data_IF_081742954664
#
_entry.id   IF_081742954664
#
_cell.length_a   1.000
_cell.length_b   1.000
_cell.length_c   1.000
_cell.angle_alpha   90.00
_cell.angle_beta   90.00
_cell.angle_gamma   90.00
#
_symmetry.space_group_name_H-M   'P 1'
#
loop_
_entity.id
_entity.type
_entity.pdbx_description
1 polymer ?
#
# COMPACT_ATOMS: atom_id res chain seq x y z
N UNK A 1 -29.90 -12.06 -21.58
CA UNK A 1 -28.43 -12.11 -22.06
C UNK A 1 -27.57 -11.42 -21.58
N UNK A 2 -27.10 -11.32 -19.92
CA UNK A 2 -26.22 -10.70 -20.12
C UNK A 2 -25.26 -10.58 -20.95
N UNK A 3 -24.85 -9.29 -21.28
CA UNK A 3 -23.46 -8.81 -22.32
C UNK A 3 -22.58 -9.64 -21.20
N UNK A 4 -21.79 -10.36 -21.83
CA UNK A 4 -20.32 -10.69 -21.38
C UNK A 4 -19.21 -9.90 -21.32
N UNK A 5 -18.85 -8.92 -20.03
CA UNK A 5 -18.24 -8.15 -19.78
C UNK A 5 -17.06 -8.78 -20.09
N UNK A 6 -16.37 -8.55 -20.99
CA UNK A 6 -14.64 -8.51 -21.45
C UNK A 6 -14.12 -7.96 -20.48
N UNK A 7 -13.19 -8.37 -19.54
CA UNK A 7 -12.52 -8.25 -18.76
C UNK A 7 -10.81 -8.02 -19.21
N UNK A 8 -9.90 -7.07 -18.63
CA UNK A 8 -8.43 -7.02 -19.09
C UNK A 8 -7.95 -7.99 -17.51
N UNK A 9 -6.23 -8.29 -18.00
CA UNK A 9 -5.78 -8.33 -16.47
C UNK A 9 -5.28 -8.01 -15.74
N UNK A 10 -5.78 -6.43 -16.02
CA UNK A 10 -5.12 -5.44 -14.51
C UNK A 10 -5.78 -5.69 -13.12
N UNK A 11 -6.91 -6.02 -13.34
CA UNK A 11 -7.57 -6.53 -12.07
C UNK A 11 -7.66 -7.47 -11.96
N UNK A 12 -6.74 -8.87 -12.51
CA UNK A 12 -6.73 -9.95 -12.40
C UNK A 12 -5.66 -10.71 -10.93
N UNK A 13 -6.94 -11.75 -10.22
CA UNK A 13 -6.06 -12.00 -9.61
C UNK A 13 -5.18 -13.29 -9.70
N UNK A 14 -5.23 -13.54 -10.67
CA UNK A 14 -3.86 -14.56 -11.17
C UNK A 14 -3.27 -13.74 -12.23
N UNK A 15 -3.06 -12.24 -11.95
CA UNK A 15 -1.65 -11.35 -12.95
C UNK A 15 -0.89 -10.99 -11.77
N UNK A 16 -1.40 -11.36 -10.54
CA UNK A 16 -0.27 -10.95 -8.81
C UNK A 16 0.96 -11.94 -9.31
N UNK A 17 1.87 -11.52 -8.89
CA UNK A 17 3.12 -12.38 -8.39
C UNK A 17 3.36 -13.02 -9.85
N UNK A 18 3.58 -12.87 -10.95
CA UNK A 18 3.16 -13.73 -12.01
C UNK A 18 3.38 -14.63 -11.98
N UNK A 19 1.54 -15.47 -11.41
CA UNK A 19 1.59 -16.72 -11.36
C UNK A 19 0.62 -17.30 -12.43
N UNK A 20 0.25 -16.43 -13.37
CA UNK A 20 -0.71 -16.74 -14.63
C UNK A 20 0.05 -17.28 -16.11
N UNK A 21 0.20 -18.42 -16.26
CA UNK A 21 1.40 -18.89 -17.34
C UNK A 21 0.11 -18.11 -18.81
N UNK A 22 -1.28 -17.89 -18.95
CA UNK A 22 -1.27 -17.14 -19.85
C UNK A 22 -1.33 -15.83 -20.11
N UNK A 23 -0.50 -14.90 -19.48
CA UNK A 23 -0.27 -13.72 -19.18
C UNK A 23 1.73 -13.64 -19.53
N UNK A 24 2.16 -14.55 -18.51
CA UNK A 24 3.60 -15.13 -19.28
C UNK A 24 3.44 -15.16 -21.08
N UNK A 25 2.77 -16.19 -21.49
CA UNK A 25 2.86 -16.00 -23.01
C UNK A 25 2.30 -14.96 -23.60
N UNK A 26 1.50 -13.94 -23.25
CA UNK A 26 1.31 -12.97 -23.83
C UNK A 26 2.30 -12.08 -23.66
N UNK A 27 3.01 -12.20 -22.62
CA UNK A 27 4.37 -11.08 -22.34
C UNK A 27 5.63 -11.44 -23.46
N UNK A 28 5.51 -12.56 -23.19
CA UNK A 28 6.75 -13.46 -24.16
C UNK A 28 6.56 -12.51 -25.59
N UNK A 29 4.50 -12.92 -26.20
CA UNK A 29 4.53 -12.82 -27.40
C UNK A 29 5.25 -11.14 -27.71
N UNK A 30 4.95 -10.17 -26.71
CA UNK A 30 5.23 -9.07 -26.62
C UNK A 30 6.85 -9.01 -26.55
N UNK A 31 7.65 -9.65 -26.55
CA UNK A 31 9.19 -10.06 -26.53
C UNK A 31 9.89 -9.31 -24.75
N UNK A 32 8.78 -9.44 -23.81
CA UNK A 32 9.31 -9.88 -21.96
C UNK A 32 9.34 -11.39 -21.99
N UNK A 33 10.60 -11.61 -21.59
CA UNK A 33 11.48 -13.18 -21.08
C UNK A 33 11.25 -12.88 -19.45
N UNK A 34 10.97 -13.97 -18.84
CA UNK A 34 10.53 -14.09 -17.49
C UNK A 34 12.06 -13.38 -16.84
N UNK A 35 12.74 -13.45 -17.05
CA UNK A 35 14.07 -13.13 -16.08
C UNK A 35 14.67 -11.38 -16.25
N UNK A 36 13.58 -10.23 -17.24
CA UNK A 36 13.79 -8.69 -17.08
C UNK A 36 12.75 -7.75 -16.08
N UNK A 37 12.10 -8.28 -15.24
CA UNK A 37 10.77 -7.67 -14.90
C UNK A 37 10.84 -6.10 -14.21
N UNK A 38 11.62 -6.07 -13.40
CA UNK A 38 12.17 -5.10 -12.91
C UNK A 38 12.64 -4.05 -14.18
N UNK A 39 12.59 -3.96 -15.09
CA UNK A 39 13.10 -3.38 -16.37
C UNK A 39 11.71 -2.77 -17.40
N UNK A 40 10.55 -3.94 -17.07
CA UNK A 40 10.01 -3.61 -18.27
C UNK A 40 8.29 -3.54 -17.90
N UNK A 41 8.38 -3.01 -16.57
CA UNK A 41 7.07 -2.45 -15.94
C UNK A 41 5.93 -1.82 -17.04
N UNK A 42 6.38 -1.00 -17.46
CA UNK A 42 5.29 -0.12 -18.38
C UNK A 42 4.63 -0.96 -19.64
N UNK A 43 5.79 -1.80 -20.37
CA UNK A 43 4.89 -3.31 -21.05
C UNK A 43 4.55 -3.81 -20.59
N UNK A 44 4.59 -4.62 -19.37
CA UNK A 44 3.44 -5.61 -18.52
C UNK A 44 2.52 -4.75 -18.15
N UNK A 45 2.11 -3.92 -17.68
CA UNK A 45 1.23 -2.77 -17.48
C UNK A 45 0.35 -2.55 -19.04
N UNK A 46 0.84 -1.92 -19.79
CA UNK A 46 0.33 -2.18 -20.66
C UNK A 46 -0.22 -3.45 -21.79
N UNK A 47 0.16 -4.26 -21.55
CA UNK A 47 -0.36 -5.86 -21.91
C UNK A 47 -1.59 -5.92 -21.38
N UNK A 48 -1.14 -5.82 -19.88
CA UNK A 48 -2.23 -5.83 -18.80
C UNK A 48 -3.79 -4.69 -18.55
N UNK A 49 -3.30 -3.46 -19.88
CA UNK A 49 -4.48 -3.08 -19.81
C UNK A 49 -5.40 -3.61 -21.22
N UNK A 50 -4.70 -4.19 -22.36
CA UNK A 50 -5.12 -4.49 -23.67
C UNK A 50 -5.27 -5.58 -23.80
N UNK A 51 -5.05 -6.89 -23.03
CA UNK A 51 -5.37 -7.81 -23.07
C UNK A 51 -6.53 -8.55 -22.27
N UNK A 52 -7.50 -9.14 -23.05
CA UNK A 52 -8.58 -9.67 -23.00
C UNK A 52 -8.66 -11.05 -22.37
N UNK A 53 -8.98 -11.63 -21.56
CA UNK A 53 -9.01 -13.09 -21.02
C UNK A 53 -10.14 -13.50 -20.53
N UNK A 54 -10.05 -14.73 -21.01
CA UNK A 54 -11.83 -15.94 -20.54
C UNK A 54 -11.65 -16.25 -19.49
N UNK A 55 -9.63 -16.68 -18.95
CA UNK A 55 -9.67 -16.88 -17.64
C UNK A 55 -9.84 -15.74 -16.47
N UNK A 56 -9.95 -14.88 -16.49
CA UNK A 56 -10.29 -13.26 -15.44
C UNK A 56 -11.07 -13.80 -14.32
N UNK A 57 -10.14 -13.59 -13.25
CA UNK A 57 -10.29 -13.69 -12.01
C UNK A 57 -10.49 -12.53 -11.50
N UNK A 58 -11.62 -11.83 -10.82
CA UNK A 58 -11.63 -10.47 -10.43
C UNK A 58 -10.63 -10.61 -8.98
N UNK A 59 -9.99 -9.47 -8.61
CA UNK A 59 -8.86 -9.37 -7.39
C UNK A 59 -10.12 -8.67 -6.49
N UNK A 60 -11.59 -7.88 -6.98
CA UNK A 60 -12.86 -7.37 -5.80
C UNK A 60 -13.78 -8.32 -5.42
N UNK A 61 -13.91 -7.93 -4.86
CA UNK A 61 -15.51 -8.51 -4.40
C UNK A 61 -16.24 -8.03 -5.34
N UNK A 62 -17.04 -9.29 -6.13
CA UNK A 62 -17.80 -8.91 -6.82
C UNK A 62 -19.39 -9.41 -6.35
N UNK A 63 -20.09 -8.59 -6.86
CA UNK A 63 -21.71 -8.53 -6.02
C UNK A 63 -22.76 -9.73 -6.76
N UNK A 64 -23.74 -9.88 -6.41
CA UNK A 64 -23.82 -10.03 -5.27
C UNK A 64 -23.27 -11.48 -4.51
N UNK A 65 -22.92 -11.09 -3.12
CA UNK A 65 -21.88 -12.25 -2.54
C UNK A 65 -22.91 -13.19 -1.75
N UNK A 66 -22.59 -14.46 -1.04
CA UNK A 66 -22.89 -15.35 -0.48
C UNK A 66 -22.00 -15.32 0.29
N UNK A 67 -22.63 -15.59 1.85
CA UNK A 67 -21.69 -15.20 2.63
C UNK A 67 -22.21 -16.56 3.98
N UNK A 68 -21.36 -17.82 4.13
CA UNK A 68 -21.56 -18.78 4.71
C UNK A 68 -21.25 -18.53 6.89
N UNK A 69 -19.38 -17.95 6.62
CA UNK A 69 -19.32 -17.20 7.93
C UNK A 69 -18.89 -15.74 7.78
N UNK A 70 -18.26 -15.04 9.04
CA UNK A 70 -17.94 -14.03 9.16
C UNK A 70 -16.54 -14.91 10.45
N UNK A 71 -15.58 -14.54 9.94
CA UNK A 71 -14.50 -14.81 10.66
C UNK A 71 -13.85 -13.17 11.17
N UNK A 72 -13.77 -12.89 12.41
CA UNK A 72 -13.32 -11.67 12.73
C UNK A 72 -11.82 -12.02 13.66
N UNK A 73 -11.04 -11.20 13.13
CA UNK A 73 -9.65 -11.16 13.81
C UNK A 73 -9.14 -10.00 14.62
N UNK A 74 -9.65 -9.40 15.92
CA UNK A 74 -8.87 -8.00 16.50
C UNK A 74 -7.57 -8.17 16.91
N UNK A 75 -6.67 -9.03 16.22
CA UNK A 75 -5.24 -8.84 16.70
C UNK A 75 -4.95 -7.88 15.58
N UNK A 76 -3.75 -6.98 16.20
CA UNK A 76 -2.69 -6.22 14.94
C UNK A 76 -1.11 -6.30 14.37
N UNK A 77 -0.96 -6.12 13.52
CA UNK A 77 0.43 -6.35 12.91
C UNK A 77 0.62 -4.93 13.38
N UNK A 78 1.56 -4.79 14.67
CA UNK A 78 2.85 -4.43 15.94
C UNK A 78 3.90 -4.04 14.83
N UNK A 79 4.25 -3.52 13.84
CA UNK A 79 5.75 -3.61 13.38
C UNK A 79 6.57 -3.11 14.48
N UNK A 80 6.41 -2.51 14.90
CA UNK A 80 7.56 -1.41 15.44
C UNK A 80 6.92 -1.10 17.91
N UNK A 81 6.51 -3.01 17.98
CA UNK A 81 4.96 -2.59 19.01
C UNK A 81 6.47 -2.54 20.47
N UNK A 82 7.38 -2.80 20.25
CA UNK A 82 8.78 -3.05 20.99
C UNK A 82 9.12 -2.05 21.42
N UNK A 83 8.93 -0.38 20.69
CA UNK A 83 9.21 0.84 21.04
C UNK A 83 7.94 1.31 21.28
N UNK A 84 6.93 1.05 21.76
CA UNK A 84 5.52 1.64 22.36
C UNK A 84 5.91 2.86 23.30
N UNK A 85 5.86 4.31 23.66
CA UNK A 85 5.96 4.98 23.96
C UNK A 85 7.48 5.65 24.41
N UNK A 86 8.04 5.44 23.40
CA UNK A 86 9.28 6.34 22.58
C UNK A 86 8.79 7.64 22.28
N UNK A 87 9.70 8.54 22.52
CA UNK A 87 9.63 9.64 21.88
C UNK A 87 9.86 9.41 20.53
N UNK A 88 8.88 10.41 19.43
CA UNK A 88 9.03 10.32 17.78
C UNK A 88 9.31 12.28 17.32
N UNK A 89 9.92 12.05 16.42
CA UNK A 89 9.85 13.10 15.58
C UNK A 89 8.80 13.22 14.29
N UNK A 90 8.21 14.32 14.84
CA UNK A 90 6.96 14.14 13.57
C UNK A 90 6.93 15.56 13.04
N UNK A 91 6.72 15.28 11.46
CA UNK A 91 5.94 16.66 10.66
C UNK A 91 5.03 15.83 9.58
N UNK A 92 4.13 16.36 10.67
CA UNK A 92 2.71 15.97 9.59
C UNK A 92 2.68 16.50 8.00
N UNK A 93 1.68 16.74 7.45
CA UNK A 93 1.86 16.53 6.06
C UNK A 93 0.95 17.23 5.65
N UNK A 94 -0.01 18.18 6.68
CA UNK A 94 -1.08 19.19 6.06
C UNK A 94 -0.74 20.35 5.93
N UNK A 95 -0.94 21.35 5.30
CA UNK A 95 -0.48 22.68 5.55
C UNK A 95 -0.49 23.85 6.28
N UNK A 96 -1.58 22.85 7.23
CA UNK A 96 -2.03 23.56 8.61
C UNK A 96 -0.87 24.15 8.86
N UNK A 97 0.29 22.83 9.12
CA UNK A 97 1.37 22.61 10.13
C UNK A 97 2.96 22.86 9.04
N UNK A 98 2.71 24.34 8.18
CA UNK A 98 3.85 24.75 7.65
C UNK A 98 4.82 24.12 7.93
N UNK A 99 4.99 22.68 7.38
CA UNK A 99 6.41 22.09 7.58
C UNK A 99 6.43 22.06 8.86
N UNK A 100 6.30 21.99 9.64
CA UNK A 100 7.02 22.23 11.11
C UNK A 100 7.07 20.28 11.54
N UNK A 101 8.71 20.59 12.06
CA UNK A 101 8.44 19.24 12.94
C UNK A 101 7.96 19.25 14.71
N UNK A 102 7.79 18.40 14.88
CA UNK A 102 7.11 18.46 16.13
C UNK A 102 7.63 17.00 16.75
N UNK A 103 7.43 17.21 18.29
CA UNK A 103 8.03 15.85 19.01
C UNK A 103 6.09 15.27 19.54
N UNK A 104 6.32 14.45 19.38
CA UNK A 104 5.36 13.31 19.75
C UNK A 104 5.51 11.33 20.83
N UNK A 105 4.73 11.44 20.71
CA UNK A 105 4.92 9.63 21.75
C UNK A 105 4.26 9.13 20.74
N UNK A 106 5.02 7.71 20.59
CA UNK A 106 4.65 6.59 19.56
C UNK A 106 3.83 5.71 20.66
N UNK A 107 2.15 5.75 19.81
CA UNK A 107 1.77 4.41 20.67
C UNK A 107 1.15 3.56 20.05
N UNK A 108 1.93 2.96 19.01
CA UNK A 108 2.14 1.53 18.21
C UNK A 108 0.98 1.66 17.16
N UNK A 109 0.57 0.15 16.44
CA UNK A 109 -0.12 0.90 15.45
C UNK A 109 -1.54 0.70 15.86
N UNK A 110 -2.32 1.46 15.30
CA UNK A 110 -3.56 1.60 15.70
C UNK A 110 -4.53 1.35 14.65
N UNK A 111 -5.71 0.88 14.42
CA UNK A 111 -6.76 0.38 13.69
C UNK A 111 -7.12 2.04 12.96
N UNK A 112 -7.34 1.76 12.08
CA UNK A 112 -7.39 3.54 11.03
C UNK A 112 -8.52 2.50 10.15
N UNK A 113 -8.90 0.99 10.13
CA UNK A 113 -10.13 0.69 9.86
C UNK A 113 -9.94 -0.69 9.32
N UNK A 114 -11.37 -1.28 8.47
CA UNK A 114 -11.46 -2.93 8.23
C UNK A 114 -10.48 -3.14 7.46
N UNK A 115 -9.83 -4.24 7.16
CA UNK A 115 -9.34 -5.12 5.61
C UNK A 115 -11.19 -6.26 5.90
N UNK A 116 -11.42 -6.21 4.88
CA UNK A 116 -12.33 -7.34 4.56
C UNK A 116 -11.67 -7.81 3.40
N UNK A 117 -12.10 -9.36 3.28
CA UNK A 117 -11.55 -10.24 1.84
C UNK A 117 -13.13 -11.63 2.24
N UNK A 118 -13.07 -11.72 0.88
CA UNK A 118 -14.41 -13.30 0.83
C UNK A 118 -13.04 -14.17 0.28
N UNK A 119 -13.52 -15.24 0.36
CA UNK A 119 -13.02 -16.46 -0.05
C UNK A 119 -14.44 -17.48 -1.15
N UNK A 120 -14.28 -17.16 -2.22
CA UNK A 120 -15.96 -17.09 -3.04
C UNK A 120 -16.23 -19.31 -2.96
N UNK A 121 -15.22 -19.93 -2.72
CA UNK A 121 -14.88 -21.58 -2.32
C UNK A 121 -15.84 -21.96 -1.31
N UNK A 122 -15.15 -21.08 -0.13
CA UNK A 122 -15.66 -21.68 1.14
C UNK A 122 -16.89 -20.43 1.67
N UNK A 123 -16.79 -19.37 0.96
CA UNK A 123 -18.03 -18.50 1.29
C UNK A 123 -17.80 -17.27 2.46
N UNK A 124 -16.34 -17.44 2.91
CA UNK A 124 -15.98 -17.39 4.26
C UNK A 124 -15.97 -16.16 4.12
N UNK A 125 -16.27 -14.56 4.80
CA UNK A 125 -15.88 -13.27 5.05
C UNK A 125 -14.63 -13.22 5.76
N UNK A 126 -13.51 -12.90 5.60
CA UNK A 126 -12.89 -12.45 6.83
C UNK A 126 -12.84 -11.10 7.26
N UNK A 127 -12.69 -10.56 8.49
CA UNK A 127 -12.39 -9.28 9.06
C UNK A 127 -11.75 -8.71 9.54
N UNK A 128 -10.51 -8.30 9.32
CA UNK A 128 -9.41 -7.92 10.44
C UNK A 128 -9.29 -6.11 10.80
N UNK A 129 -8.01 -5.63 10.90
CA UNK A 129 -7.71 -4.30 11.15
C UNK A 129 -6.82 -3.94 9.91
N UNK A 130 -6.73 -2.80 9.62
CA UNK A 130 -6.06 -2.26 8.78
C UNK A 130 -5.39 -1.46 9.85
N UNK A 131 -4.11 -1.28 9.98
CA UNK A 131 -3.31 -0.06 11.25
C UNK A 131 -2.34 0.62 10.36
N UNK A 132 -2.23 1.58 11.60
CA UNK A 132 -1.41 2.71 11.08
C UNK A 132 -0.89 3.08 12.39
N UNK A 133 0.97 3.58 11.99
CA UNK A 133 1.12 3.96 13.18
C UNK A 133 1.04 5.70 13.50
N UNK A 134 0.53 5.32 15.16
CA UNK A 134 -0.54 6.16 15.74
C UNK A 134 0.75 6.81 16.57
N UNK A 135 0.64 8.08 16.38
CA UNK A 135 1.43 9.37 17.43
C UNK A 135 0.84 10.42 17.90
N UNK A 136 0.96 10.57 19.16
CA UNK A 136 0.27 11.51 20.01
C UNK A 136 1.72 12.62 19.77
N UNK A 137 0.78 14.02 19.19
CA UNK A 137 1.49 15.12 18.91
C UNK A 137 1.23 15.94 20.25
N UNK A 138 2.51 16.19 20.88
CA UNK A 138 2.05 17.55 22.30
C UNK A 138 1.35 18.67 21.95
N UNK A 139 2.39 19.35 20.83
CA UNK A 139 1.81 20.75 20.55
C UNK A 139 0.73 20.66 20.01
N UNK A 140 -0.01 19.75 19.36
CA UNK A 140 -0.95 19.57 18.53
C UNK A 140 -1.93 19.08 19.38
N UNK A 141 -1.83 18.55 20.44
CA UNK A 141 -2.61 17.20 21.44
C UNK A 141 -3.89 17.16 20.62
N UNK A 142 -3.05 15.96 19.76
CA UNK A 142 -4.15 15.12 18.57
C UNK A 142 -3.15 13.82 18.36
N UNK A 143 -3.88 13.13 17.83
CA UNK A 143 -2.96 12.08 17.29
C UNK A 143 -2.64 12.09 16.09
N UNK A 144 -1.61 12.05 15.11
CA UNK A 144 -1.55 12.46 13.62
C UNK A 144 -1.16 10.48 13.02
N UNK A 145 -1.87 9.74 12.35
CA UNK A 145 -1.26 8.95 11.64
C UNK A 145 0.00 8.94 11.23
N UNK A 146 0.90 7.66 11.01
CA UNK A 146 2.05 7.78 10.06
C UNK A 146 2.29 7.46 8.70
N UNK A 147 0.98 7.35 8.04
CA UNK A 147 0.55 7.74 6.66
C UNK A 147 0.46 9.04 6.59
N UNK A 148 0.09 9.91 7.75
CA UNK A 148 -0.68 11.33 7.40
C UNK A 148 1.05 12.40 7.58
N UNK A 149 1.99 11.32 7.89
CA UNK A 149 3.30 12.39 8.39
C UNK A 149 3.94 11.39 7.57
N UNK A 150 5.61 12.34 7.99
CA UNK A 150 6.78 11.57 8.02
C UNK A 150 7.62 12.05 9.65
N UNK A 151 7.84 10.76 9.98
CA UNK A 151 8.02 10.52 11.23
C UNK A 151 9.51 9.58 11.59
N UNK A 152 10.32 9.71 12.94
CA UNK A 152 11.13 8.49 13.09
C UNK A 152 11.06 8.95 14.36
N UNK A 153 11.41 7.30 15.39
CA UNK A 153 12.21 7.12 16.80
C UNK A 153 12.88 8.01 17.17
N UNK A 154 13.03 8.61 18.28
CA UNK A 154 13.65 9.43 18.32
C UNK A 154 15.38 8.85 19.30
N UNK A 155 16.84 8.28 19.10
CA UNK A 155 17.10 7.36 19.64
C UNK A 155 17.99 8.08 20.94
N UNK A 156 18.68 9.36 20.51
CA UNK A 156 19.64 10.37 20.86
C UNK A 156 19.40 11.53 20.19
N UNK A 157 20.00 12.56 21.10
CA UNK A 157 19.74 14.12 20.86
C UNK A 157 19.68 14.61 19.43
N UNK A 158 20.77 14.05 18.71
CA UNK A 158 20.96 14.42 17.14
C UNK A 158 19.70 14.28 16.73
N UNK A 159 18.82 13.12 16.90
CA UNK A 159 17.25 13.11 16.30
C UNK A 159 16.79 14.20 16.46
N UNK A 160 16.88 14.69 17.65
CA UNK A 160 16.15 16.22 17.54
C UNK A 160 15.60 17.15 16.57
N UNK A 161 16.69 17.35 15.78
CA UNK A 161 16.43 17.95 14.55
C UNK A 161 15.79 17.93 13.69
N UNK A 162 14.71 19.18 13.02
CA UNK A 162 13.87 19.32 12.42
C UNK A 162 14.18 18.23 10.83
N UNK A 163 12.98 17.65 10.48
CA UNK A 163 12.55 17.18 9.46
C UNK A 163 12.94 17.54 8.36
N UNK A 164 13.68 17.79 7.21
CA UNK A 164 13.80 18.67 6.16
C UNK A 164 13.41 18.08 4.99
N UNK A 165 13.27 19.00 3.90
CA UNK A 165 12.91 18.31 2.32
C UNK A 165 13.97 17.49 1.85
N UNK A 166 15.19 17.65 2.39
CA UNK A 166 16.85 17.29 2.03
C UNK A 166 16.10 15.81 2.62
N UNK A 167 15.47 15.76 3.93
CA UNK A 167 16.18 14.60 4.34
C UNK A 167 14.51 13.62 4.03
N UNK A 168 13.46 14.39 3.37
CA UNK A 168 12.53 13.67 2.86
C UNK A 168 13.26 13.18 1.23
N UNK A 169 13.69 13.78 0.82
CA UNK A 169 13.85 13.71 -0.49
C UNK A 169 15.01 12.44 -0.89
N UNK A 170 15.99 12.57 0.35
CA UNK A 170 16.65 11.24 0.30
C UNK A 170 15.97 9.63 0.67
N UNK A 171 14.47 9.84 1.27
CA UNK A 171 14.13 8.87 0.92
C UNK A 171 14.35 8.04 -0.25
N UNK A 172 14.46 6.93 0.05
CA UNK A 172 14.85 5.55 -1.28
C UNK A 172 13.30 5.37 -2.30
N UNK A 173 12.29 5.79 -1.84
CA UNK A 173 10.67 5.33 -2.71
C UNK A 173 10.63 6.70 -3.11
N UNK A 174 10.94 7.97 -2.61
CA UNK A 174 10.78 9.51 -2.68
C UNK A 174 11.76 9.60 -3.82
N UNK A 175 12.81 9.26 -4.11
CA UNK A 175 13.82 9.02 -5.84
C UNK A 175 13.30 8.51 -6.49
N UNK A 176 12.77 7.08 -6.06
CA UNK A 176 12.49 6.00 -6.95
C UNK A 176 11.29 7.12 -7.73
N UNK A 177 9.58 7.32 -6.72
CA UNK A 177 8.93 8.08 -7.49
C UNK A 177 9.01 9.22 -8.23
N UNK A 178 10.48 9.83 -7.97
CA UNK A 178 10.67 11.31 -8.98
C UNK A 178 11.06 10.74 -10.40
N UNK A 179 11.75 10.01 -10.10
CA UNK A 179 12.71 8.95 -11.28
C UNK A 179 11.09 8.56 -12.36
N UNK A 180 10.25 7.58 -11.75
CA UNK A 180 9.20 7.29 -12.66
C UNK A 180 8.32 8.64 -13.03
N UNK A 181 7.65 9.58 -12.29
CA UNK A 181 7.23 10.66 -12.78
C UNK A 181 8.17 11.61 -13.61
N UNK A 182 9.21 11.86 -13.88
CA UNK A 182 10.02 12.14 -14.92
C UNK A 182 10.23 11.62 -16.35
N UNK A 183 10.47 9.75 -16.26
CA UNK A 183 10.20 8.78 -17.19
C UNK A 183 8.53 9.48 -18.03
N UNK A 184 7.24 9.10 -17.49
CA UNK A 184 6.31 9.43 -18.08
C UNK A 184 5.99 10.32 -18.61
N UNK A 185 6.68 11.62 -18.39
CA UNK A 185 6.29 13.15 -19.07
C UNK A 185 7.44 13.35 -20.08
N UNK A 186 8.44 12.80 -20.96
CA UNK A 186 8.49 11.96 -21.81
C UNK A 186 8.24 11.41 -22.94
#
# INVERSE_FOLDING_TARGET
>A
MSEEIKRNCSSCKMSWLNRCETLKDELQKQGINSHDYMKKWDIEHKVKSNFICDNYKSIYIEYPIEVSKINANADKIGLRDNRIGEFVKIRPCGKEYQNKTYLGLYLGDLPIGHSISHNPETKELNVSFNTNPAIFVFDLNKIVYGMESWWGIINNENDLKEITDNDIDNVWYIKALKQLNESEAN
#
